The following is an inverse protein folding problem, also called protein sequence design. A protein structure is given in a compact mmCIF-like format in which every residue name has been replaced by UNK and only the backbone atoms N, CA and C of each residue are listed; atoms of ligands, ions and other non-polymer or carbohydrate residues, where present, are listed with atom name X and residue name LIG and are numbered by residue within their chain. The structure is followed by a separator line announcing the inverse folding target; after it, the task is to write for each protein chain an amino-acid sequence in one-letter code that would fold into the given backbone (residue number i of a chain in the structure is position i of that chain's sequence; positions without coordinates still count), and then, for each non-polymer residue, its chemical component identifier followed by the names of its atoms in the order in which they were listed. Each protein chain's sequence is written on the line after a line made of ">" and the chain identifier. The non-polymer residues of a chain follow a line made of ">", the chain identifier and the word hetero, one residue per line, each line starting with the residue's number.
data_IF_368188700962
#
_entry.id   IF_368188700962
#
_cell.length_a   1.000
_cell.length_b   1.000
_cell.length_c   1.000
_cell.angle_alpha   90.00
_cell.angle_beta   90.00
_cell.angle_gamma   90.00
#
_symmetry.space_group_name_H-M   'P 1'
#
loop_
_entity.id
_entity.type
_entity.pdbx_description
1 polymer ?
#
# COMPACT_ATOMS: atom_id res chain seq x y z
N UNK A 1 46.78 -42.72 66.05
CA UNK A 1 46.47 -44.71 65.51
C UNK A 1 45.82 -44.58 64.29
N UNK A 2 46.32 -45.06 62.95
CA UNK A 2 45.78 -45.20 61.94
C UNK A 2 44.04 -46.42 62.47
N UNK A 3 43.21 -46.03 61.36
CA UNK A 3 42.91 -46.77 60.12
C UNK A 3 42.13 -46.19 59.61
N UNK A 4 41.43 -45.72 57.90
CA UNK A 4 40.23 -45.70 57.29
C UNK A 4 39.33 -47.24 57.48
N UNK A 5 38.10 -47.38 56.87
CA UNK A 5 37.41 -47.67 55.91
C UNK A 5 36.08 -47.57 56.02
N UNK A 6 35.40 -47.22 54.79
CA UNK A 6 33.49 -47.81 54.33
C UNK A 6 32.69 -47.05 55.05
N UNK A 7 32.00 -45.89 54.17
CA UNK A 7 31.25 -45.64 52.54
C UNK A 7 31.06 -44.61 52.23
N UNK A 8 31.20 -44.52 50.89
CA UNK A 8 30.74 -43.91 49.61
C UNK A 8 29.14 -44.25 49.97
N UNK A 9 28.53 -43.24 49.49
CA UNK A 9 27.11 -43.27 48.83
C UNK A 9 26.39 -41.70 49.13
N UNK A 10 25.97 -40.77 47.37
CA UNK A 10 25.15 -39.90 47.44
C UNK A 10 24.70 -38.49 48.20
N UNK A 11 26.29 -37.56 47.96
CA UNK A 11 25.25 -36.29 48.08
C UNK A 11 25.10 -36.23 46.65
N UNK A 12 24.10 -35.34 45.84
CA UNK A 12 23.36 -34.55 44.71
C UNK A 12 22.61 -35.60 44.07
N UNK A 13 21.36 -35.55 44.96
CA UNK A 13 20.10 -36.09 44.28
C UNK A 13 18.68 -34.85 44.43
N UNK A 14 19.48 -33.69 44.88
CA UNK A 14 18.36 -32.54 44.64
C UNK A 14 18.12 -31.49 43.89
N UNK A 15 19.08 -31.27 42.80
CA UNK A 15 19.03 -30.38 42.15
C UNK A 15 18.72 -31.03 40.20
N UNK A 16 18.44 -31.83 40.21
CA UNK A 16 17.76 -32.74 39.12
C UNK A 16 16.30 -32.41 38.74
N UNK A 17 15.71 -32.69 39.50
CA UNK A 17 14.05 -31.81 39.31
C UNK A 17 13.96 -30.54 38.69
N UNK A 18 14.86 -29.52 39.40
CA UNK A 18 14.11 -28.15 38.79
C UNK A 18 15.27 -27.70 37.35
N UNK A 19 15.87 -28.66 37.13
CA UNK A 19 16.11 -28.49 35.47
C UNK A 19 15.57 -28.70 34.69
N UNK A 20 14.75 -29.77 34.63
CA UNK A 20 13.51 -30.21 33.94
C UNK A 20 12.48 -29.67 33.23
N UNK A 21 12.21 -29.16 33.95
CA UNK A 21 11.12 -27.53 33.68
C UNK A 21 11.34 -26.52 33.52
N UNK A 22 12.57 -26.24 32.91
CA UNK A 22 12.63 -25.23 32.12
C UNK A 22 13.38 -25.59 30.65
N UNK A 23 13.04 -27.07 29.69
CA UNK A 23 13.14 -27.38 28.60
C UNK A 23 11.74 -27.10 27.89
N UNK A 24 10.47 -27.32 28.74
CA UNK A 24 9.18 -26.95 28.03
C UNK A 24 8.34 -25.59 27.86
N UNK A 25 9.23 -24.80 27.34
CA UNK A 25 8.98 -23.59 26.83
C UNK A 25 7.75 -23.40 25.69
N UNK A 26 6.83 -23.29 25.96
CA UNK A 26 5.33 -23.41 24.98
C UNK A 26 6.15 -22.73 23.87
N UNK A 27 6.26 -23.27 22.43
CA UNK A 27 6.17 -22.63 21.03
C UNK A 27 5.31 -21.77 20.97
N UNK A 28 5.30 -20.21 21.66
CA UNK A 28 4.40 -19.38 21.09
C UNK A 28 4.82 -19.28 19.81
N UNK A 29 3.77 -20.18 18.77
CA UNK A 29 3.70 -19.67 17.65
C UNK A 29 2.82 -18.34 17.23
N UNK A 30 3.96 -17.09 17.43
CA UNK A 30 3.52 -16.12 16.79
C UNK A 30 3.02 -16.14 15.21
N UNK A 31 1.66 -16.45 15.06
CA UNK A 31 1.22 -16.35 13.69
C UNK A 31 1.57 -15.30 13.23
N UNK A 32 2.83 -14.58 12.49
CA UNK A 32 2.87 -13.46 11.97
C UNK A 32 1.67 -13.13 10.57
N UNK A 33 0.74 -12.85 11.32
CA UNK A 33 -0.07 -12.05 9.94
C UNK A 33 0.74 -10.75 10.06
N UNK A 34 1.13 -10.51 8.51
CA UNK A 34 1.71 -9.46 7.89
C UNK A 34 0.46 -9.00 7.57
N UNK A 35 0.46 -7.90 7.87
CA UNK A 35 -0.64 -6.76 7.61
C UNK A 35 -0.69 -6.58 6.22
N UNK A 36 -2.00 -6.43 5.88
CA UNK A 36 -2.45 -6.81 4.19
C UNK A 36 -1.41 -5.22 3.58
N UNK A 37 -0.76 -5.64 2.46
CA UNK A 37 0.29 -4.82 1.89
C UNK A 37 -0.61 -3.71 1.66
N UNK A 38 -0.40 -2.56 2.02
CA UNK A 38 -0.72 -0.64 2.29
C UNK A 38 -0.84 -0.87 0.35
N UNK A 39 -1.47 -0.06 0.14
CA UNK A 39 -1.89 0.26 -1.46
C UNK A 39 -1.39 1.54 -2.03
N UNK A 40 -0.17 1.48 -2.61
CA UNK A 40 -0.09 2.96 -3.23
C UNK A 40 0.01 3.14 -4.34
N UNK A 41 0.35 4.74 -4.72
CA UNK A 41 0.57 5.19 -5.83
C UNK A 41 1.51 5.42 -6.07
N UNK A 42 2.63 5.25 -7.32
CA UNK A 42 3.92 5.73 -7.56
C UNK A 42 3.83 6.82 -8.93
N UNK A 43 4.96 7.45 -8.93
CA UNK A 43 5.76 8.08 -9.80
C UNK A 43 6.27 7.54 -10.65
N UNK A 44 6.06 7.78 -11.87
CA UNK A 44 6.90 6.83 -13.16
C UNK A 44 7.70 7.91 -14.06
N UNK A 45 6.82 9.02 -14.54
CA UNK A 45 7.52 9.98 -15.67
C UNK A 45 6.87 10.93 -15.44
N UNK A 46 7.58 12.12 -15.50
CA UNK A 46 7.12 13.53 -15.32
C UNK A 46 7.99 14.72 -16.02
N UNK A 47 7.05 15.60 -16.55
CA UNK A 47 7.37 16.85 -17.62
C UNK A 47 6.85 17.89 -16.87
N UNK A 48 7.65 19.19 -17.14
CA UNK A 48 6.91 20.23 -16.62
C UNK A 48 6.64 20.26 -14.68
N UNK A 49 6.20 21.50 -14.66
CA UNK A 49 5.65 21.86 -13.08
C UNK A 49 4.73 20.77 -12.64
N UNK A 50 5.22 19.53 -11.41
CA UNK A 50 4.58 18.66 -11.14
C UNK A 50 4.58 18.64 -9.29
N UNK A 51 3.53 19.02 -8.85
CA UNK A 51 3.46 18.78 -7.23
C UNK A 51 3.03 18.08 -6.83
N UNK A 52 3.19 17.32 -5.68
CA UNK A 52 2.10 16.33 -4.99
C UNK A 52 2.37 16.78 -3.13
N UNK A 53 1.58 16.45 -2.71
CA UNK A 53 1.13 16.01 -1.35
C UNK A 53 0.84 14.24 -1.26
N UNK A 54 1.78 13.51 -0.25
CA UNK A 54 2.50 11.96 -0.43
C UNK A 54 0.69 11.45 0.53
N UNK A 55 0.14 12.22 1.53
CA UNK A 55 -0.72 12.04 2.40
C UNK A 55 -1.75 12.97 2.39
N UNK A 56 -2.83 12.94 3.46
CA UNK A 56 -4.08 14.13 3.70
C UNK A 56 -3.25 14.87 4.82
N UNK A 57 -3.29 16.38 4.85
CA UNK A 57 -2.52 16.92 5.55
C UNK A 57 -1.45 17.48 5.58
N UNK A 58 -0.36 16.74 4.64
CA UNK A 58 0.85 17.31 4.11
C UNK A 58 0.80 19.01 3.39
N UNK A 59 2.21 18.89 3.52
CA UNK A 59 1.99 20.30 2.40
C UNK A 59 2.47 19.98 1.04
N UNK A 60 2.18 20.83 -0.10
CA UNK A 60 2.82 21.07 -1.64
C UNK A 60 4.02 20.54 -1.70
N UNK A 61 4.72 19.29 -2.16
CA UNK A 61 6.28 19.42 -2.61
C UNK A 61 6.32 19.16 -3.99
N UNK A 62 7.30 19.57 -4.88
CA UNK A 62 7.47 19.14 -6.30
C UNK A 62 7.78 17.81 -6.05
N UNK A 63 6.64 16.94 -7.46
CA UNK A 63 7.17 15.34 -7.01
C UNK A 63 8.58 15.19 -8.14
N UNK A 64 8.84 13.79 -8.01
CA UNK A 64 10.31 13.45 -8.66
C UNK A 64 9.73 12.09 -8.56
N UNK A 65 10.37 11.57 -9.88
CA UNK A 65 10.06 9.78 -10.32
C UNK A 65 10.41 9.09 -8.74
N UNK A 66 9.49 7.95 -8.50
CA UNK A 66 9.59 7.21 -7.60
C UNK A 66 8.74 7.54 -6.38
N UNK A 67 8.80 8.80 -6.01
CA UNK A 67 7.87 9.23 -5.07
C UNK A 67 6.32 8.09 -4.86
N UNK A 68 6.12 7.83 -3.82
CA UNK A 68 5.06 6.90 -3.09
C UNK A 68 4.00 7.97 -3.02
N UNK A 69 2.69 8.10 -2.94
CA UNK A 69 1.57 8.41 -2.91
C UNK A 69 0.81 7.39 -1.96
N UNK A 70 -0.17 7.46 -1.08
CA UNK A 70 -1.09 7.35 -0.03
C UNK A 70 -2.22 7.98 -0.20
N UNK A 71 -3.35 7.11 0.21
CA UNK A 71 -4.26 7.34 0.36
C UNK A 71 -4.87 8.60 0.88
N UNK A 72 -5.66 9.76 0.29
CA UNK A 72 -5.60 11.14 0.80
C UNK A 72 -4.66 12.02 0.24
N UNK A 73 -3.68 11.65 -0.44
CA UNK A 73 -2.63 12.36 -0.98
C UNK A 73 -3.16 12.60 -2.60
N UNK A 74 -2.70 13.63 -2.82
CA UNK A 74 -2.86 14.93 -3.99
C UNK A 74 -1.82 14.85 -4.83
N UNK A 75 -2.35 14.89 -6.27
CA UNK A 75 -1.41 15.79 -7.32
C UNK A 75 -1.68 16.78 -8.23
N UNK A 76 -1.13 17.95 -8.59
CA UNK A 76 -1.26 19.05 -9.38
C UNK A 76 -0.29 18.93 -10.39
N UNK A 77 -0.39 19.21 -11.84
CA UNK A 77 0.35 19.75 -12.76
C UNK A 77 -0.11 21.12 -13.29
N UNK A 78 0.88 21.72 -13.55
CA UNK A 78 1.07 23.23 -14.08
C UNK A 78 0.60 23.18 -15.79
N UNK A 79 0.77 24.37 -15.99
CA UNK A 79 0.63 24.39 -17.39
C UNK A 79 1.96 23.96 -17.97
N UNK A 80 1.49 23.42 -19.65
CA UNK A 80 2.54 22.23 -20.01
C UNK A 80 3.42 21.68 -18.72
N UNK A 81 2.25 20.86 -18.57
CA UNK A 81 2.97 19.67 -17.54
C UNK A 81 2.27 18.59 -17.53
N UNK A 82 3.23 17.52 -17.37
CA UNK A 82 2.73 15.60 -17.47
C UNK A 82 2.75 14.96 -15.99
N UNK A 83 2.24 14.41 -15.90
CA UNK A 83 2.56 12.95 -14.59
C UNK A 83 2.26 11.91 -15.31
N UNK A 84 2.57 10.84 -14.92
CA UNK A 84 2.47 9.25 -14.96
C UNK A 84 2.59 8.85 -13.45
N UNK A 85 1.64 8.51 -13.22
CA UNK A 85 1.47 7.76 -12.05
C UNK A 85 0.84 6.06 -12.10
N UNK A 86 1.37 4.83 -11.48
CA UNK A 86 1.38 3.79 -11.68
C UNK A 86 0.81 3.18 -9.94
N UNK A 87 -0.53 2.50 -10.46
CA UNK A 87 -1.28 2.19 -9.06
C UNK A 87 -0.98 0.44 -8.66
N UNK A 88 -0.75 0.29 -7.76
CA UNK A 88 0.37 -0.72 -7.13
C UNK A 88 1.29 -0.80 -7.54
N UNK A 89 2.51 -1.61 -7.06
CA UNK A 89 3.70 -2.36 -7.38
C UNK A 89 3.19 -2.43 -9.17
N UNK A 90 4.69 -1.68 -9.75
CA UNK A 90 4.89 -2.30 -11.15
C UNK A 90 3.15 -2.02 -12.08
N UNK A 91 2.62 -1.38 -11.68
CA UNK A 91 0.96 -1.18 -12.25
C UNK A 91 -0.04 -2.24 -12.40
N UNK A 92 0.01 -2.63 -11.21
CA UNK A 92 -1.10 -4.05 -11.28
C UNK A 92 -2.19 -3.96 -11.29
N UNK A 93 -2.67 -2.56 -11.13
CA UNK A 93 -3.97 -2.25 -10.51
C UNK A 93 -4.66 -1.03 -11.70
N UNK A 94 -3.38 -0.82 -12.57
CA UNK A 94 -2.97 0.46 -13.95
C UNK A 94 -2.43 1.42 -13.87
N UNK A 95 -2.14 2.08 -14.74
CA UNK A 95 -1.16 3.54 -15.06
C UNK A 95 -2.57 4.65 -15.14
N UNK A 96 -2.20 5.56 -14.55
CA UNK A 96 -3.05 6.93 -15.04
C UNK A 96 -2.02 8.25 -15.47
N UNK A 97 -2.82 8.76 -16.59
CA UNK A 97 -1.38 9.82 -17.28
C UNK A 97 -2.66 10.69 -16.75
N UNK A 98 -1.99 12.31 -16.17
CA UNK A 98 -2.33 13.09 -15.05
C UNK A 98 -1.95 14.27 -16.51
N UNK A 99 -2.59 14.83 -17.32
CA UNK A 99 -2.60 16.04 -18.01
C UNK A 99 -2.21 17.53 -17.44
N UNK A 100 -1.69 18.38 -18.48
CA UNK A 100 -1.83 19.73 -17.79
C UNK A 100 -3.11 20.47 -16.99
N UNK A 101 -2.64 21.52 -16.28
CA UNK A 101 -3.53 22.04 -15.28
C UNK A 101 -4.83 20.65 -14.67
N UNK A 102 -4.04 19.98 -14.41
CA UNK A 102 -5.13 18.85 -13.40
C UNK A 102 -4.49 18.67 -12.45
N UNK A 103 -5.83 18.71 -11.29
CA UNK A 103 -5.82 18.56 -9.75
C UNK A 103 -6.41 17.09 -9.93
N UNK A 104 -5.91 16.33 -9.27
CA UNK A 104 -6.35 15.06 -8.89
C UNK A 104 -5.60 14.36 -7.48
N UNK A 105 -7.12 13.76 -6.92
CA UNK A 105 -6.86 13.26 -5.11
C UNK A 105 -7.03 11.81 -5.48
N UNK A 106 -6.02 11.25 -4.31
CA UNK A 106 -5.92 9.67 -4.38
C UNK A 106 -7.18 9.86 -3.46
N UNK A 107 -8.30 9.50 -3.61
CA UNK A 107 -9.34 8.97 -2.73
C UNK A 107 -9.65 7.74 -1.90
N UNK A 108 -9.70 6.58 -2.45
CA UNK A 108 -9.72 5.31 -2.02
C UNK A 108 -8.54 4.28 -2.69
N UNK A 109 -7.72 3.21 -1.79
CA UNK A 109 -7.34 2.33 -2.60
C UNK A 109 -7.56 1.31 -1.48
N UNK A 110 -8.31 0.70 -1.45
CA UNK A 110 -8.76 -0.05 -0.84
C UNK A 110 -8.66 -1.99 -1.07
N UNK A 111 -8.47 -2.73 -0.58
CA UNK A 111 -8.04 -3.96 -0.65
C UNK A 111 -8.94 -4.91 0.27
N UNK A 112 -10.14 -5.90 -0.48
CA UNK A 112 -10.37 -6.62 0.40
C UNK A 112 -10.14 -8.31 0.37
N UNK A 113 -9.33 -8.53 1.86
CA UNK A 113 -8.72 -9.86 1.70
C UNK A 113 -9.87 -11.13 1.44
N UNK A 114 -10.82 -10.92 1.86
CA UNK A 114 -11.67 -12.42 1.68
C UNK A 114 -11.92 -12.74 0.41
N UNK A 115 -11.92 -11.37 -0.68
CA UNK A 115 -12.59 -11.12 -1.81
C UNK A 115 -11.30 -11.25 -2.86
N UNK A 116 -10.45 -10.80 -2.54
CA UNK A 116 -9.21 -10.54 -3.74
C UNK A 116 -9.17 -9.27 -4.30
N UNK A 117 -10.55 -8.61 -3.77
CA UNK A 117 -10.96 -7.53 -4.82
C UNK A 117 -10.30 -6.04 -4.19
N UNK A 118 -9.35 -5.44 -4.96
CA UNK A 118 -9.19 -3.93 -5.30
C UNK A 118 -10.41 -2.97 -5.52
N UNK A 119 -10.30 -2.05 -5.04
CA UNK A 119 -11.02 -0.67 -4.86
C UNK A 119 -10.31 0.27 -4.89
N UNK A 120 -10.09 1.01 -6.21
CA UNK A 120 -9.53 2.36 -6.79
C UNK A 120 -10.24 3.38 -7.21
N UNK A 121 -10.32 4.77 -6.38
CA UNK A 121 -10.84 5.83 -6.65
C UNK A 121 -10.21 7.04 -6.48
N UNK A 122 -9.90 7.65 -7.76
CA UNK A 122 -9.31 8.87 -7.71
C UNK A 122 -10.57 10.13 -8.04
N UNK A 123 -10.33 11.18 -7.37
CA UNK A 123 -10.92 12.51 -7.45
C UNK A 123 -10.32 13.25 -8.33
N UNK A 124 -11.27 13.37 -9.41
CA UNK A 124 -10.38 14.38 -10.60
C UNK A 124 -11.22 15.85 -9.97
N UNK A 125 -10.90 16.77 -9.10
CA UNK A 125 -11.50 18.38 -8.85
C UNK A 125 -11.91 19.15 -10.51
N UNK A 126 -10.47 19.05 -11.45
CA UNK A 126 -10.52 19.51 -12.99
C UNK A 126 -9.28 19.03 -13.54
N UNK A 127 -9.02 19.36 -14.93
CA UNK A 127 -8.09 18.92 -15.74
C UNK A 127 -8.93 17.50 -16.35
N UNK A 128 -7.51 16.82 -16.93
CA UNK A 128 -7.74 15.67 -17.80
C UNK A 128 -6.84 14.77 -17.36
N UNK A 129 -7.42 12.88 -17.50
CA UNK A 129 -6.42 12.33 -16.69
C UNK A 129 -7.20 10.64 -18.08
N UNK A 130 -5.93 10.35 -18.11
CA UNK A 130 -6.76 9.30 -19.24
C UNK A 130 -6.16 7.77 -18.49
N UNK A 131 -6.73 6.75 -18.52
CA UNK A 131 -6.56 5.96 -17.09
C UNK A 131 -6.37 4.66 -18.19
N UNK A 132 -5.74 3.67 -17.84
CA UNK A 132 -5.54 2.41 -18.08
C UNK A 132 -5.70 1.28 -17.12
N UNK A 133 -6.88 1.32 -16.62
CA UNK A 133 -6.95 0.32 -15.56
C UNK A 133 -6.68 -0.98 -16.11
N UNK A 134 -6.06 -2.09 -14.86
CA UNK A 134 -5.68 -3.38 -14.46
C UNK A 134 -6.34 -4.03 -13.81
N UNK A 135 -6.42 -5.39 -14.03
CA UNK A 135 -6.54 -6.05 -12.19
C UNK A 135 -7.74 -5.81 -11.85
N UNK A 136 -8.86 -5.49 -12.35
CA UNK A 136 -9.80 -5.32 -11.99
C UNK A 136 -10.95 -6.51 -11.97
N UNK A 137 -10.91 -7.43 -10.82
CA UNK A 137 -11.43 -8.37 -11.25
C UNK A 137 -12.77 -9.13 -10.13
N UNK A 138 -13.31 -9.69 -10.15
CA UNK A 138 -14.52 -10.30 -9.05
C UNK A 138 -15.31 -8.86 -8.86
N UNK A 139 -15.57 -8.21 -7.87
CA UNK A 139 -16.03 -7.12 -6.78
C UNK A 139 -15.36 -5.83 -6.66
N UNK A 140 -14.00 -6.15 -7.88
CA UNK A 140 -12.92 -4.94 -7.59
C UNK A 140 -13.23 -3.91 -8.47
N UNK A 141 -12.81 -3.04 -8.34
CA UNK A 141 -13.78 -1.39 -9.22
C UNK A 141 -12.40 -0.41 -9.38
N UNK A 142 -12.24 0.07 -10.41
CA UNK A 142 -11.47 1.38 -10.42
C UNK A 142 -12.49 2.99 -11.05
N UNK A 143 -12.68 3.64 -10.45
CA UNK A 143 -13.38 4.86 -10.35
C UNK A 143 -12.39 5.89 -10.52
N UNK A 144 -12.79 6.67 -11.79
CA UNK A 144 -12.77 8.42 -11.53
C UNK A 144 -13.66 9.02 -10.97
N UNK A 145 -13.97 9.60 -9.89
CA UNK A 145 -14.95 10.77 -9.52
C UNK A 145 -14.58 12.19 -10.36
N UNK A 146 -15.82 12.45 -10.85
CA UNK A 146 -15.95 14.07 -11.19
C UNK A 146 -17.01 14.97 -10.08
N UNK A 147 -16.54 16.64 -9.69
CA UNK A 147 -17.86 17.30 -9.43
C UNK A 147 -19.40 16.79 -9.99
N UNK A 148 -19.30 16.44 -11.09
CA UNK A 148 -20.89 16.09 -11.73
C UNK A 148 -20.95 14.08 -11.97
N UNK A 149 -20.10 14.02 -12.36
CA UNK A 149 -20.17 12.12 -12.80
C UNK A 149 -18.99 11.30 -11.74
N UNK A 150 -19.53 9.89 -12.04
CA UNK A 150 -18.22 9.04 -11.67
C UNK A 150 -18.40 8.40 -12.32
N UNK A 151 -17.03 7.93 -13.03
CA UNK A 151 -16.94 7.16 -14.18
C UNK A 151 -16.43 5.96 -13.35
N UNK A 152 -16.69 4.89 -13.83
CA UNK A 152 -16.79 3.49 -13.34
C UNK A 152 -16.51 2.21 -14.47
N UNK A 153 -15.15 1.97 -14.05
CA UNK A 153 -15.17 0.22 -14.79
C UNK A 153 -15.20 -0.75 -13.94
N UNK A 154 -15.86 -2.00 -14.98
CA UNK A 154 -15.41 -3.43 -14.29
C UNK A 154 -15.11 -3.75 -15.19
N UNK A 155 -13.84 -5.70 -15.23
CA UNK A 155 -13.75 -6.27 -16.01
C UNK A 155 -11.92 -5.97 -16.15
N UNK A 156 -11.23 -7.21 -16.15
CA UNK A 156 -9.53 -7.00 -16.29
C UNK A 156 -8.96 -6.13 -16.34
N UNK A 157 -9.64 -5.75 -17.92
CA UNK A 157 -9.01 -4.69 -18.28
C UNK A 157 -9.62 -3.34 -19.21
N UNK A 158 -9.56 -2.06 -18.94
CA UNK A 158 -10.52 -1.26 -19.82
C UNK A 158 -9.73 0.06 -19.53
N UNK A 159 -9.40 1.26 -21.00
CA UNK A 159 -9.14 2.32 -21.11
C UNK A 159 -10.34 3.44 -21.22
N UNK A 160 -10.06 4.00 -20.52
CA UNK A 160 -10.81 5.89 -21.11
C UNK A 160 -10.20 6.91 -20.46
N UNK A 161 -10.95 7.74 -20.89
CA UNK A 161 -10.57 8.97 -20.67
C UNK A 161 -11.71 10.05 -20.23
N UNK A 162 -11.33 11.02 -18.80
CA UNK A 162 -12.03 11.79 -18.28
C UNK A 162 -11.55 12.86 -18.33
N UNK A 163 -12.23 14.21 -18.45
CA UNK A 163 -12.28 15.52 -18.66
C UNK A 163 -13.17 16.46 -17.91
N UNK A 164 -12.54 17.39 -17.17
CA UNK A 164 -13.27 18.39 -16.10
C UNK A 164 -12.62 19.78 -16.62
N UNK A 165 -13.23 20.28 -17.08
CA UNK A 165 -13.22 22.19 -17.85
C UNK A 165 -13.66 22.99 -16.53
N UNK A 166 -12.92 24.00 -16.18
CA UNK A 166 -13.71 25.41 -15.64
C UNK A 166 -14.67 25.71 -15.84
N UNK A 167 -16.15 25.86 -15.89
CA UNK A 167 -16.57 27.14 -16.42
C UNK A 167 -16.26 28.13 -16.19
#
# INVERSE_FOLDING_TARGET
>A
MNLNFFLRVKKHFIPIFFVMMYFMSPAVCFSQDSPPAERFVQVDELSGEVQLKVNAGESWKIAEKGMRIQQGGEIRTGKDSKAVILVDENAAAGKVDIYANTWVRVGVLGHSERAGAKRTLFDLALGQVFVKAQGVSGDGTFQIRTPTSTSSVRGESASFEVKVEEE
#
